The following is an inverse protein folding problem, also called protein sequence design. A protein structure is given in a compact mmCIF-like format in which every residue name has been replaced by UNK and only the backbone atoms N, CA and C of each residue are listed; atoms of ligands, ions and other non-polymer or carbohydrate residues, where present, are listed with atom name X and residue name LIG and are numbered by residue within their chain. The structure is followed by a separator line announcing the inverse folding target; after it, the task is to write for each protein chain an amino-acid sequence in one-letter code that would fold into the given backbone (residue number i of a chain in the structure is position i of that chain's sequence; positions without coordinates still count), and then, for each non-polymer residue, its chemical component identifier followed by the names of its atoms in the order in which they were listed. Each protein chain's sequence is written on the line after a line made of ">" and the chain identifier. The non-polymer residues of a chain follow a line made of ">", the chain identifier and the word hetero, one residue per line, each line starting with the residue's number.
data_IF_826998309370
#
_entry.id   IF_826998309370
#
_cell.length_a   1.000
_cell.length_b   1.000
_cell.length_c   1.000
_cell.angle_alpha   90.00
_cell.angle_beta   90.00
_cell.angle_gamma   90.00
#
_symmetry.space_group_name_H-M   'P 1'
#
loop_
_entity.id
_entity.type
_entity.pdbx_description
1 polymer ?
#
# COMPACT_ATOMS: atom_id res chain seq x y z
N UNK A 1 -8.57 -14.17 8.16
CA UNK A 1 -8.76 -13.18 8.24
C UNK A 1 -8.71 -12.66 6.90
N UNK A 2 -10.10 -11.52 5.93
CA UNK A 2 -9.46 -11.70 4.70
C UNK A 2 -9.29 -9.72 4.50
N UNK A 3 -7.53 -9.68 4.27
CA UNK A 3 -6.28 -9.03 4.14
C UNK A 3 -6.85 -7.76 3.21
N UNK A 4 -8.12 -8.38 1.70
CA UNK A 4 -8.06 -7.02 1.43
C UNK A 4 -9.31 -6.47 1.74
N UNK A 5 -10.48 -6.87 2.64
CA UNK A 5 -11.24 -6.05 4.28
C UNK A 5 -10.48 -5.07 4.80
N UNK A 6 -9.28 -6.18 4.91
CA UNK A 6 -8.64 -4.99 6.49
C UNK A 6 -7.75 -3.95 5.96
N UNK A 7 -7.45 -4.10 4.41
CA UNK A 7 -6.41 -2.83 3.91
C UNK A 7 -7.31 -1.84 3.50
N UNK A 8 -8.60 -1.68 3.08
CA UNK A 8 -9.64 -1.02 2.80
C UNK A 8 -10.13 -0.01 4.52
N UNK A 9 -10.50 -1.31 5.17
CA UNK A 9 -10.80 -0.67 6.56
C UNK A 9 -9.87 0.47 6.73
N UNK A 10 -8.57 0.23 7.00
CA UNK A 10 -7.10 0.70 7.21
C UNK A 10 -7.06 1.78 6.95
N UNK A 11 -7.11 2.05 5.35
CA UNK A 11 -7.31 3.34 4.59
C UNK A 11 -8.45 4.37 4.64
N UNK A 12 -10.19 3.68 5.07
CA UNK A 12 -10.75 4.24 4.89
C UNK A 12 -11.17 4.99 6.30
N UNK A 13 -10.68 4.60 6.99
CA UNK A 13 -10.12 4.77 8.79
C UNK A 13 -9.22 6.04 9.02
N UNK A 14 -8.23 6.46 7.65
CA UNK A 14 -7.98 7.09 7.48
C UNK A 14 -8.11 8.71 7.20
N UNK A 15 -9.31 8.53 6.53
CA UNK A 15 -10.25 9.58 5.71
C UNK A 15 -9.75 10.08 4.64
N UNK A 16 -8.74 8.99 4.30
CA UNK A 16 -7.73 9.65 2.66
C UNK A 16 -8.56 8.98 1.72
N UNK A 17 -8.77 9.43 0.62
CA UNK A 17 -8.72 8.68 -0.78
C UNK A 17 -7.49 7.68 -1.19
N UNK A 18 -7.56 7.25 -1.93
CA UNK A 18 -6.58 6.07 -2.66
C UNK A 18 -5.67 6.71 -3.13
N UNK A 19 -5.54 8.13 -3.92
CA UNK A 19 -4.67 8.63 -4.03
C UNK A 19 -3.69 9.32 -3.02
N UNK A 20 -4.07 10.12 -2.52
CA UNK A 20 -3.92 10.66 -0.96
C UNK A 20 -2.74 9.61 0.00
N UNK A 21 -3.47 8.01 0.41
CA UNK A 21 -2.76 7.15 0.90
C UNK A 21 -1.89 6.35 -0.10
N UNK A 22 -1.92 6.65 -1.32
CA UNK A 22 -0.82 6.36 -2.19
C UNK A 22 0.31 6.75 -1.90
N UNK A 23 0.05 8.38 -2.04
CA UNK A 23 1.44 9.27 -1.77
C UNK A 23 1.38 9.28 -0.39
N UNK A 24 0.64 9.10 0.59
CA UNK A 24 1.25 9.12 2.00
C UNK A 24 2.19 7.73 2.16
N UNK A 25 1.67 6.89 1.90
CA UNK A 25 2.48 5.67 2.01
C UNK A 25 3.66 5.22 1.09
N UNK A 26 3.63 5.45 -0.40
CA UNK A 26 4.40 5.18 -1.15
C UNK A 26 3.75 3.86 -2.07
N UNK A 27 2.85 3.49 -1.73
CA UNK A 27 2.34 2.23 -2.50
C UNK A 27 1.67 2.65 -3.50
N UNK A 28 1.99 2.12 -4.61
CA UNK A 28 1.37 2.46 -6.07
C UNK A 28 -0.19 2.63 -5.68
N UNK A 29 -1.35 3.33 -6.45
CA UNK A 29 -2.32 3.61 -6.30
C UNK A 29 -2.81 1.79 -7.04
N UNK A 30 -1.85 1.69 -8.16
CA UNK A 30 -2.61 0.16 -9.01
C UNK A 30 -2.51 -0.69 -7.84
N UNK A 31 -1.53 -0.97 -7.11
CA UNK A 31 -1.29 -2.08 -6.46
C UNK A 31 -2.11 -2.26 -4.85
N UNK A 32 -2.48 -0.68 -4.51
CA UNK A 32 -3.46 -1.00 -3.46
C UNK A 32 -5.11 -1.24 -4.13
N UNK A 33 -5.31 -0.87 -5.24
CA UNK A 33 -6.66 -1.48 -6.15
C UNK A 33 -6.36 -2.87 -6.03
N UNK A 34 -5.35 -3.79 -6.51
CA UNK A 34 -5.10 -5.03 -6.65
C UNK A 34 -5.88 -5.54 -5.47
N UNK A 35 -4.68 -5.03 -4.45
CA UNK A 35 -4.88 -5.51 -3.04
C UNK A 35 -6.24 -5.30 -2.45
N UNK A 36 -7.05 -4.22 -2.27
CA UNK A 36 -8.45 -4.31 -2.00
C UNK A 36 -9.61 -5.04 -2.75
N UNK A 37 -9.26 -5.29 -3.90
CA UNK A 37 -9.99 -5.96 -5.09
C UNK A 37 -9.26 -7.43 -4.59
N UNK A 38 -8.88 -7.76 -3.30
CA UNK A 38 -8.36 -9.36 -3.68
C UNK A 38 -7.67 -10.32 -4.96
N UNK A 39 -7.31 -9.07 -5.52
CA UNK A 39 -6.68 -9.39 -7.07
C UNK A 39 -5.82 -10.08 -6.83
N UNK A 40 -4.36 -9.89 -5.87
CA UNK A 40 -3.12 -9.88 -5.38
C UNK A 40 -3.09 -9.20 -3.54
N UNK A 41 -2.53 -10.43 -3.06
CA UNK A 41 -2.21 -10.52 -1.44
C UNK A 41 -0.64 -9.30 -1.59
N UNK A 42 -0.79 -8.40 -0.46
CA UNK A 42 0.79 -7.89 -0.08
C UNK A 42 1.47 -8.81 -0.07
N UNK A 43 2.60 -9.09 -1.10
CA UNK A 43 3.92 -9.35 -0.74
C UNK A 43 4.89 -9.01 0.23
N UNK A 44 5.85 -9.22 0.94
CA UNK A 44 6.73 -8.58 1.12
C UNK A 44 7.95 -7.84 0.54
N UNK A 45 7.56 -7.39 -0.60
CA UNK A 45 8.50 -6.55 -1.68
C UNK A 45 8.28 -4.81 -1.09
N UNK A 46 7.47 -4.65 -0.02
CA UNK A 46 7.57 -3.42 -0.12
C UNK A 46 8.84 -2.62 1.12
N UNK A 47 9.35 -3.64 2.20
CA UNK A 47 10.70 -3.33 3.04
C UNK A 47 11.58 -2.93 2.15
N UNK A 48 11.80 -3.43 0.95
CA UNK A 48 13.18 -3.18 0.17
C UNK A 48 13.63 -1.55 -0.55
N UNK A 49 12.12 -1.08 -0.89
CA UNK A 49 12.09 -0.05 -1.57
C UNK A 49 13.11 1.32 -0.31
N UNK A 50 12.60 1.04 0.77
CA UNK A 50 13.49 2.32 1.88
C UNK A 50 14.63 1.93 1.91
N UNK A 51 15.44 0.91 1.74
CA UNK A 51 16.59 0.69 1.98
C UNK A 51 17.72 1.24 0.74
N UNK A 52 17.34 1.17 -1.05
CA UNK A 52 17.78 1.41 -1.65
C UNK A 52 17.94 2.87 -1.84
N UNK A 53 17.22 4.22 -1.12
CA UNK A 53 17.57 5.48 -1.30
C UNK A 53 18.72 6.38 -0.31
N UNK A 54 18.70 5.63 0.61
CA UNK A 54 20.44 6.00 1.49
C UNK A 54 21.68 5.47 0.94
N UNK A 55 21.85 4.37 -0.24
CA UNK A 55 23.23 4.09 -0.48
C UNK A 55 23.46 5.30 -1.36
N UNK A 56 23.00 6.02 -1.80
CA UNK A 56 23.48 7.08 -3.00
C UNK A 56 23.69 8.85 -2.29
N UNK A 57 24.13 8.78 -1.00
CA UNK A 57 24.60 9.86 -1.05
C UNK A 57 25.80 9.41 0.19
#
# INVERSE_FOLDING_TARGET
>A
MDTAKTIKELREGTGMSRKEFSEHTGIPVLTLEDWEAARRTPRNIYQDRRENTMQIL
#
